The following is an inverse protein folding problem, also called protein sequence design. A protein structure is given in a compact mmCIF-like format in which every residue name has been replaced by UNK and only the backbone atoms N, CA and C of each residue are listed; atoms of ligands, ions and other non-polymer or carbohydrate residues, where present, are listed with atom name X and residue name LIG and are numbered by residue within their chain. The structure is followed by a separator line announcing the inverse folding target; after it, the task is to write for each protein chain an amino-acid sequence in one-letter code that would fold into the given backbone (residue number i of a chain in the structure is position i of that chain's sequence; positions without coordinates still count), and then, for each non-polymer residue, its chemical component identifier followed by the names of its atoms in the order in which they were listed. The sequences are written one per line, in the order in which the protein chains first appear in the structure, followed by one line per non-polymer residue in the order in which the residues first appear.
data_IF_002386223777
#
_entry.id   IF_002386223777
#
_cell.length_a   1.000
_cell.length_b   1.000
_cell.length_c   1.000
_cell.angle_alpha   90.00
_cell.angle_beta   90.00
_cell.angle_gamma   90.00
#
_symmetry.space_group_name_H-M   'P 1'
#
loop_
_entity.id
_entity.type
_entity.pdbx_description
1 polymer ?
#
# COMPACT_ATOMS: atom_id res chain seq x y z
N UNK A 1 -10.64 9.77 37.13
CA UNK A 1 -10.78 8.09 36.54
C UNK A 1 -9.74 8.01 35.38
N UNK A 2 -8.65 6.86 35.38
CA UNK A 2 -7.69 7.01 34.63
C UNK A 2 -8.69 6.50 33.11
N UNK A 3 -8.31 7.05 31.53
CA UNK A 3 -9.18 6.98 30.87
C UNK A 3 -8.97 5.12 29.91
N UNK A 4 -9.79 4.98 29.89
CA UNK A 4 -9.82 3.00 29.46
C UNK A 4 -8.55 3.35 28.40
N UNK A 5 -7.54 1.78 28.31
CA UNK A 5 -6.74 1.78 27.40
C UNK A 5 -7.98 0.83 26.05
N UNK A 6 -6.85 1.04 25.25
CA UNK A 6 -7.33 0.39 23.73
C UNK A 6 -7.64 -1.52 24.04
N UNK A 7 -7.00 -1.88 25.11
CA UNK A 7 -7.39 -3.48 25.76
C UNK A 7 -8.46 -3.45 26.53
N UNK A 8 -9.11 -2.25 26.84
CA UNK A 8 -9.89 -2.17 27.97
C UNK A 8 -11.57 -2.27 27.28
N UNK A 9 -10.97 -1.25 25.75
CA UNK A 9 -12.61 -1.10 25.05
C UNK A 9 -12.65 -2.44 23.71
N UNK A 10 -11.59 -2.84 23.38
CA UNK A 10 -11.95 -3.55 21.98
C UNK A 10 -11.13 -5.26 22.15
N UNK A 11 -11.77 -6.10 21.59
CA UNK A 11 -11.04 -7.19 21.64
C UNK A 11 -10.84 -7.53 19.94
N UNK A 12 -9.59 -8.16 19.63
CA UNK A 12 -9.46 -8.76 18.33
C UNK A 12 -10.56 -10.48 17.97
N UNK A 13 -11.24 -9.75 16.58
CA UNK A 13 -11.95 -11.24 16.39
C UNK A 13 -12.61 -11.00 15.08
N UNK A 14 -11.53 -11.88 13.99
CA UNK A 14 -11.82 -12.08 12.68
C UNK A 14 -13.03 -12.76 12.49
N UNK A 15 -14.41 -13.24 13.22
CA UNK A 15 -15.44 -13.41 12.77
C UNK A 15 -16.43 -11.53 12.70
N UNK A 16 -15.65 -10.77 13.11
CA UNK A 16 -16.07 -9.57 12.86
C UNK A 16 -16.12 -8.74 11.48
N UNK A 17 -16.15 -8.25 10.46
CA UNK A 17 -16.02 -8.14 9.21
C UNK A 17 -14.67 -6.45 9.43
N UNK A 18 -14.74 -6.09 10.84
CA UNK A 18 -13.89 -5.23 10.92
C UNK A 18 -12.50 -5.76 11.92
N UNK A 19 -12.77 -6.82 11.95
CA UNK A 19 -11.69 -7.20 13.07
C UNK A 19 -11.50 -7.34 14.43
N UNK A 20 -13.03 -6.45 14.95
CA UNK A 20 -12.78 -5.85 15.84
C UNK A 20 -13.95 -5.97 17.24
N UNK A 21 -14.42 -5.97 17.93
CA UNK A 21 -15.79 -5.97 19.08
C UNK A 21 -15.75 -5.58 19.86
N UNK A 22 -16.21 -4.92 20.65
CA UNK A 22 -16.42 -3.79 22.08
C UNK A 22 -16.12 -5.42 23.25
N UNK A 23 -15.30 -4.78 23.94
CA UNK A 23 -15.49 -5.76 25.13
C UNK A 23 -16.39 -5.37 26.06
N UNK A 24 -16.93 -3.82 25.92
CA UNK A 24 -17.85 -3.02 26.90
C UNK A 24 -19.12 -2.77 25.89
N UNK A 25 -19.86 -2.34 27.04
CA UNK A 25 -21.11 -1.42 25.76
C UNK A 25 -20.64 0.33 25.78
N UNK A 26 -19.96 0.55 24.98
CA UNK A 26 -19.75 2.42 24.66
C UNK A 26 -20.88 2.89 24.77
N UNK A 27 -22.05 2.82 24.15
CA UNK A 27 -23.48 3.13 24.43
C UNK A 27 -24.66 2.51 24.89
N UNK A 28 -25.67 2.96 24.55
CA UNK A 28 -26.82 2.58 24.99
C UNK A 28 -27.22 1.55 23.51
N UNK A 29 -27.11 1.99 22.52
CA UNK A 29 -27.43 1.12 21.05
C UNK A 29 -26.74 -0.01 20.76
N UNK A 30 -25.21 -0.24 21.15
CA UNK A 30 -24.26 -0.85 21.46
C UNK A 30 -23.78 -1.49 22.53
N UNK A 31 -23.81 -3.04 22.65
CA UNK A 31 -23.68 -4.05 23.30
C UNK A 31 -22.43 -4.73 22.62
N UNK A 32 -21.73 -4.76 24.57
CA UNK A 32 -20.42 -5.46 24.44
C UNK A 32 -20.81 -6.91 23.72
N UNK A 33 -19.28 -7.25 23.11
CA UNK A 33 -19.71 -8.44 21.64
C UNK A 33 -19.87 -8.01 20.31
N UNK A 34 -20.31 -7.30 20.53
CA UNK A 34 -21.07 -6.29 18.56
C UNK A 34 -19.71 -6.14 18.03
N UNK A 35 -20.06 -5.51 17.03
CA UNK A 35 -18.33 -5.37 15.98
C UNK A 35 -18.09 -3.93 16.45
N UNK A 36 -16.88 -3.77 16.70
CA UNK A 36 -16.48 -2.31 16.52
C UNK A 36 -16.25 -1.61 15.37
N UNK A 37 -16.39 -0.45 15.48
CA UNK A 37 -15.95 0.52 14.53
C UNK A 37 -16.87 0.63 13.41
N UNK A 38 -17.02 1.28 12.38
CA UNK A 38 -17.75 1.55 11.26
C UNK A 38 -17.17 2.21 9.65
N UNK A 39 -17.70 1.84 8.55
CA UNK A 39 -16.66 2.43 7.51
C UNK A 39 -17.30 4.10 7.63
N UNK A 40 -15.78 5.12 7.15
CA UNK A 40 -15.54 5.73 7.27
C UNK A 40 -15.32 5.70 5.23
N UNK A 41 -16.69 6.54 4.43
CA UNK A 41 -15.87 6.46 2.77
C UNK A 41 -15.46 8.18 2.68
N UNK A 42 -14.44 8.11 2.53
CA UNK A 42 -13.21 9.28 2.27
C UNK A 42 -13.98 9.85 0.68
N UNK A 43 -14.60 10.97 0.30
CA UNK A 43 -14.43 11.42 -1.09
C UNK A 43 -13.48 12.40 -1.51
N UNK A 44 -12.97 12.28 -2.66
CA UNK A 44 -12.24 13.21 -2.89
C UNK A 44 -11.41 12.67 -4.59
N UNK A 45 -10.23 12.80 -4.26
CA UNK A 45 -9.50 12.52 -5.79
C UNK A 45 -8.77 11.34 -6.13
N UNK A 46 -8.79 10.95 -4.56
CA UNK A 46 -8.40 9.19 -4.27
C UNK A 46 -9.20 8.91 -3.38
N UNK A 47 -11.05 8.34 -3.36
CA UNK A 47 -11.50 8.23 -2.53
C UNK A 47 -11.13 6.55 -1.91
N UNK A 48 -11.24 6.47 -0.90
CA UNK A 48 -10.55 5.45 -0.05
C UNK A 48 -11.22 5.41 1.45
N UNK A 49 -12.25 3.99 1.53
CA UNK A 49 -12.62 3.99 2.98
C UNK A 49 -12.30 2.77 4.02
N UNK A 50 -12.30 3.65 5.26
CA UNK A 50 -11.69 2.44 6.01
C UNK A 50 -12.63 2.43 7.21
N UNK A 51 -12.35 1.39 7.98
CA UNK A 51 -12.78 1.21 9.15
C UNK A 51 -12.67 2.22 10.27
N UNK A 52 -13.08 2.98 11.00
CA UNK A 52 -12.94 3.64 11.95
C UNK A 52 -13.74 3.39 13.37
N UNK A 53 -13.49 3.17 14.48
CA UNK A 53 -14.04 3.18 15.68
C UNK A 53 -13.57 4.37 16.58
N UNK A 54 -14.49 4.74 17.45
CA UNK A 54 -14.94 6.16 18.56
C UNK A 54 -13.89 5.61 19.53
N UNK A 55 -12.71 6.78 20.05
CA UNK A 55 -11.98 6.27 20.80
C UNK A 55 -11.73 7.73 21.78
N UNK A 56 -11.91 7.18 22.79
CA UNK A 56 -11.67 8.74 24.06
C UNK A 56 -12.57 10.32 23.60
N UNK A 57 -13.75 10.09 22.92
CA UNK A 57 -13.90 10.68 22.07
C UNK A 57 -13.95 11.25 20.68
N UNK A 58 -12.50 10.67 20.28
CA UNK A 58 -12.24 10.91 18.54
C UNK A 58 -12.42 9.63 17.64
N UNK A 59 -12.02 9.83 16.87
CA UNK A 59 -11.83 8.28 15.76
C UNK A 59 -10.53 8.05 15.46
N UNK A 60 -10.11 6.92 16.12
CA UNK A 60 -9.09 6.10 15.32
C UNK A 60 -9.08 5.25 14.25
N UNK A 61 -8.43 4.95 13.44
CA UNK A 61 -8.46 3.61 12.19
C UNK A 61 -8.37 2.49 13.23
N UNK A 62 -9.28 1.92 12.65
CA UNK A 62 -9.36 0.01 12.87
C UNK A 62 -8.45 -0.34 12.88
N UNK A 63 -7.48 -0.37 11.51
CA UNK A 63 -6.02 -1.14 11.16
C UNK A 63 -5.14 -0.69 12.39
N UNK A 64 -5.23 0.44 13.20
CA UNK A 64 -4.22 0.74 13.69
C UNK A 64 -4.32 0.11 15.17
N UNK A 65 -5.94 0.25 15.82
CA UNK A 65 -6.79 -0.50 16.91
C UNK A 65 -5.77 -1.86 17.18
N UNK A 66 -5.71 -2.77 15.83
CA UNK A 66 -5.73 -4.21 15.46
C UNK A 66 -4.06 -4.01 15.90
N UNK A 67 -3.11 -3.21 14.48
CA UNK A 67 -2.00 -3.72 15.18
C UNK A 67 -1.72 -3.72 16.47
N UNK A 68 -2.50 -2.27 17.25
CA UNK A 68 -2.08 -1.93 18.64
C UNK A 68 -1.81 -3.30 19.96
N UNK A 69 -3.10 -3.62 19.62
CA UNK A 69 -4.09 -4.68 20.15
C UNK A 69 -2.62 -6.13 20.12
N UNK A 70 -2.19 -6.26 19.46
CA UNK A 70 -1.32 -7.17 18.88
C UNK A 70 0.45 -7.00 19.01
N UNK A 71 0.76 -5.92 18.73
CA UNK A 71 2.27 -5.16 18.99
C UNK A 71 2.17 -4.32 19.81
N UNK A 72 1.71 -3.27 20.13
CA UNK A 72 1.76 -1.78 20.61
C UNK A 72 1.84 -0.77 19.80
N UNK A 73 2.33 -0.14 20.50
CA UNK A 73 2.54 1.55 19.25
C UNK A 73 3.61 1.24 18.00
N UNK A 74 3.58 1.91 17.21
CA UNK A 74 4.06 1.97 15.67
C UNK A 74 5.34 3.09 15.95
N UNK A 75 6.67 2.12 15.91
CA UNK A 75 7.59 2.96 15.68
C UNK A 75 7.44 4.49 14.98
N UNK A 76 8.66 5.44 15.40
CA UNK A 76 8.33 6.61 14.35
C UNK A 76 9.00 6.30 13.21
N UNK A 77 8.51 6.97 11.81
CA UNK A 77 8.96 6.88 11.14
C UNK A 77 8.37 5.78 9.53
N UNK A 78 7.48 4.78 10.70
CA UNK A 78 6.94 3.88 10.00
C UNK A 78 5.45 3.63 10.15
N UNK A 79 4.85 3.12 8.85
CA UNK A 79 3.00 3.41 8.70
C UNK A 79 2.96 1.71 8.34
N UNK A 80 1.69 1.56 9.20
CA UNK A 80 0.75 0.55 8.70
C UNK A 80 0.15 0.18 7.00
N UNK A 81 0.75 -0.64 6.33
CA UNK A 81 -0.16 -1.13 5.06
C UNK A 81 -0.57 -2.21 5.09
N UNK A 82 -1.32 -2.31 4.36
CA UNK A 82 -2.51 -3.58 4.26
C UNK A 82 -1.94 -4.29 3.15
N UNK A 83 -1.03 -5.38 3.41
CA UNK A 83 -0.62 -6.58 2.31
C UNK A 83 -1.36 -6.07 1.08
N UNK A 84 -2.51 -6.52 1.23
CA UNK A 84 -3.27 -7.17 0.07
C UNK A 84 -4.19 -5.70 -1.07
N UNK A 85 -3.87 -4.24 -0.23
CA UNK A 85 -3.86 -3.10 -0.58
C UNK A 85 -5.38 -2.96 -0.26
N UNK A 86 -6.07 -4.22 0.01
CA UNK A 86 -7.97 -3.59 0.38
C UNK A 86 -7.82 -3.16 2.09
N UNK A 87 -7.94 -1.72 2.16
CA UNK A 87 -8.00 -1.21 3.82
C UNK A 87 -9.60 -1.37 4.31
N UNK A 88 -10.33 -2.33 4.17
CA UNK A 88 -11.18 -2.71 4.72
C UNK A 88 -10.70 -4.51 5.17
N UNK A 89 -9.88 -5.17 4.80
CA UNK A 89 -9.41 -6.42 5.33
C UNK A 89 -8.47 -6.01 6.49
N UNK A 90 -9.06 -5.74 7.47
CA UNK A 90 -8.10 -5.60 9.08
C UNK A 90 -7.41 -6.50 9.55
N UNK A 91 -7.25 -7.98 9.11
CA UNK A 91 -6.85 -8.92 10.00
C UNK A 91 -5.27 -8.66 10.15
N UNK A 92 -4.81 -9.12 11.28
CA UNK A 92 -3.22 -9.02 11.92
C UNK A 92 -2.62 -9.19 11.03
N UNK A 93 -3.25 -10.58 9.92
CA UNK A 93 -2.28 -11.24 8.92
C UNK A 93 -1.32 -10.20 7.68
N UNK A 94 -2.95 -9.65 7.33
CA UNK A 94 -2.93 -8.47 6.34
C UNK A 94 -2.06 -7.14 6.62
N UNK A 95 -1.91 -6.93 7.90
CA UNK A 95 -1.22 -5.93 8.31
C UNK A 95 0.53 -5.88 8.45
N UNK A 96 1.34 -4.72 7.90
CA UNK A 96 2.70 -4.60 8.27
C UNK A 96 2.83 -3.41 8.34
N UNK A 97 3.94 -3.02 9.22
CA UNK A 97 4.81 -2.39 9.34
C UNK A 97 5.69 -1.63 7.55
N UNK A 98 5.79 -0.47 7.19
CA UNK A 98 6.31 -0.30 6.22
C UNK A 98 6.84 1.55 6.56
N UNK A 99 7.77 1.46 5.67
CA UNK A 99 8.73 2.45 5.73
C UNK A 99 7.65 3.62 4.24
N UNK A 100 7.69 5.15 4.50
CA UNK A 100 6.63 5.89 3.72
C UNK A 100 7.13 5.66 2.53
N UNK A 101 9.12 5.32 1.95
CA UNK A 101 9.35 4.92 1.00
C UNK A 101 9.08 3.78 0.30
N UNK A 102 8.87 2.83 1.28
CA UNK A 102 8.49 1.03 0.49
C UNK A 102 6.98 1.50 0.31
N UNK A 103 6.18 2.13 1.12
CA UNK A 103 4.64 2.31 0.76
C UNK A 103 4.34 3.12 -0.70
N UNK A 104 5.11 4.15 -0.79
CA UNK A 104 5.39 4.56 -2.31
C UNK A 104 5.49 3.90 -3.50
N UNK A 105 6.63 3.17 -3.15
CA UNK A 105 6.96 2.38 -4.49
C UNK A 105 5.58 0.95 -5.03
N UNK A 106 4.99 1.01 -3.67
CA UNK A 106 4.13 0.47 -4.62
C UNK A 106 2.35 1.06 -4.95
N UNK A 107 2.58 2.11 -4.86
CA UNK A 107 1.44 3.26 -5.88
C UNK A 107 1.43 2.48 -7.04
N UNK A 108 0.10 2.72 -7.18
CA UNK A 108 -0.91 2.57 -8.49
C UNK A 108 0.31 3.15 -9.87
N UNK A 109 -0.05 2.76 -10.97
CA UNK A 109 0.41 3.49 -12.34
C UNK A 109 -0.66 4.91 -12.15
N UNK A 110 0.92 5.95 -12.59
CA UNK A 110 0.14 6.84 -12.92
C UNK A 110 -1.57 7.02 -14.33
N UNK A 111 -2.12 7.70 -14.13
CA UNK A 111 -3.08 7.43 -15.27
C UNK A 111 -2.13 7.92 -16.77
N UNK A 112 -1.60 9.41 -17.45
CA UNK A 112 -0.78 9.79 -18.02
C UNK A 112 0.31 8.85 -18.56
N UNK A 113 0.49 7.52 -17.94
CA UNK A 113 1.86 6.74 -18.51
C UNK A 113 0.62 6.05 -19.67
N UNK A 114 1.49 6.34 -20.55
CA UNK A 114 1.53 5.82 -21.71
C UNK A 114 1.94 3.96 -21.94
N UNK A 115 2.81 3.61 -21.84
CA UNK A 115 3.64 2.63 -21.69
C UNK A 115 2.78 1.38 -21.29
N UNK A 116 1.76 2.16 -20.45
CA UNK A 116 1.28 0.85 -19.35
C UNK A 116 1.86 0.42 -18.28
N UNK A 117 3.64 0.47 -18.08
CA UNK A 117 4.36 -0.30 -17.17
C UNK A 117 4.49 1.31 -16.55
N UNK A 118 4.96 1.05 -15.00
CA UNK A 118 5.73 1.95 -14.18
C UNK A 118 7.03 1.72 -14.37
N UNK A 119 7.91 2.76 -14.45
CA UNK A 119 9.65 2.77 -14.87
C UNK A 119 9.70 2.24 -16.03
N UNK A 120 8.43 2.59 -17.19
CA UNK A 120 9.04 2.01 -18.30
C UNK A 120 8.43 3.16 -19.17
N UNK A 121 9.02 4.00 -20.22
CA UNK A 121 8.87 5.08 -21.37
C UNK A 121 8.94 4.65 -22.61
N UNK A 122 7.44 5.04 -24.11
CA UNK A 122 8.06 5.39 -24.63
C UNK A 122 8.79 6.56 -25.15
N UNK A 123 10.20 7.05 -25.93
CA UNK A 123 10.67 8.27 -25.88
C UNK A 123 11.12 7.97 -27.25
N UNK A 124 11.53 9.43 -27.86
CA UNK A 124 12.13 9.55 -29.36
C UNK A 124 13.73 9.40 -29.35
N UNK A 125 14.74 9.69 -30.28
CA UNK A 125 16.26 10.20 -30.13
C UNK A 125 16.28 11.43 -31.01
N UNK A 126 17.00 12.60 -31.15
CA UNK A 126 17.09 13.35 -31.49
C UNK A 126 17.39 13.39 -33.41
N UNK A 127 17.54 11.87 -33.38
CA UNK A 127 17.17 11.57 -35.15
C UNK A 127 15.97 10.64 -35.25
N UNK A 128 14.94 10.72 -35.01
CA UNK A 128 13.29 10.36 -35.09
C UNK A 128 12.91 8.70 -34.50
N UNK A 129 13.98 7.89 -34.11
CA UNK A 129 13.76 6.26 -34.00
C UNK A 129 12.79 6.32 -32.42
N UNK A 130 11.91 5.62 -32.87
CA UNK A 130 11.36 5.55 -31.09
C UNK A 130 12.44 4.32 -30.41
N UNK A 131 12.46 4.21 -29.36
CA UNK A 131 13.02 3.69 -27.95
C UNK A 131 12.05 3.30 -27.22
N UNK A 132 11.94 2.11 -26.44
CA UNK A 132 11.65 2.34 -24.68
C UNK A 132 12.91 2.90 -23.92
N UNK A 133 12.33 3.16 -23.35
CA UNK A 133 13.17 3.75 -21.95
C UNK A 133 12.84 2.89 -20.58
N UNK A 134 13.67 1.78 -20.01
CA UNK A 134 13.11 1.71 -18.95
C UNK A 134 14.13 2.19 -18.00
N UNK A 135 13.72 2.42 -16.15
CA UNK A 135 14.17 3.39 -15.21
C UNK A 135 14.03 2.28 -13.86
N UNK A 136 15.08 2.40 -12.79
CA UNK A 136 14.92 2.01 -11.61
C UNK A 136 15.92 2.84 -10.76
N UNK A 137 15.39 3.06 -9.27
CA UNK A 137 16.32 4.29 -8.16
C UNK A 137 17.22 3.12 -7.57
N UNK A 138 18.07 3.18 -7.55
CA UNK A 138 19.22 2.67 -7.02
C UNK A 138 19.70 3.59 -6.12
N UNK A 139 19.17 3.46 -4.70
CA UNK A 139 20.19 4.14 -3.53
C UNK A 139 20.11 6.05 -3.91
N UNK A 140 18.82 6.43 -4.16
CA UNK A 140 18.49 7.70 -4.66
C UNK A 140 18.56 8.18 -6.24
N UNK A 141 19.74 7.58 -6.68
CA UNK A 141 19.96 7.84 -7.97
C UNK A 141 19.28 7.18 -9.17
N UNK A 142 18.91 7.54 -10.17
CA UNK A 142 18.16 7.00 -11.05
C UNK A 142 18.91 6.27 -12.19
N UNK A 143 18.94 4.76 -12.40
CA UNK A 143 19.82 4.21 -13.53
C UNK A 143 18.69 3.72 -14.36
N UNK A 144 18.65 3.58 -15.53
CA UNK A 144 18.18 3.64 -17.17
C UNK A 144 18.89 3.12 -18.05
N UNK A 145 17.67 2.31 -19.22
CA UNK A 145 18.40 1.95 -19.82
C UNK A 145 17.16 1.87 -20.97
N UNK A 146 18.07 2.14 -22.28
CA UNK A 146 17.44 2.27 -23.50
C UNK A 146 17.26 1.05 -24.49
N UNK A 147 16.29 1.02 -25.44
CA UNK A 147 15.89 -0.27 -25.46
C UNK A 147 15.07 0.13 -27.43
N UNK A 148 15.83 0.04 -28.55
CA UNK A 148 16.09 -0.07 -30.03
C UNK A 148 15.49 -0.63 -30.32
N UNK A 149 14.46 -0.62 -31.54
CA UNK A 149 14.24 -1.78 -32.89
C UNK A 149 15.56 -1.61 -33.90
N UNK A 150 15.79 -2.71 -32.80
CA UNK A 150 17.23 -3.63 -33.77
C UNK A 150 16.88 -4.44 -35.00
N UNK A 151 16.37 -3.73 -36.05
CA UNK A 151 15.42 -4.73 -36.65
C UNK A 151 14.46 -5.32 -36.85
N UNK A 152 13.69 -5.08 -35.64
CA UNK A 152 12.47 -5.99 -34.74
C UNK A 152 11.76 -4.97 -35.07
N UNK A 153 10.35 -5.11 -33.92
CA UNK A 153 9.32 -4.77 -33.80
C UNK A 153 9.61 -3.40 -32.32
N UNK A 154 8.67 -2.39 -32.33
CA UNK A 154 8.09 -1.73 -31.07
C UNK A 154 8.27 -2.55 -30.34
N UNK A 155 7.50 -3.60 -30.08
CA UNK A 155 6.86 -3.93 -28.82
C UNK A 155 7.86 -5.29 -28.48
N UNK A 156 8.64 -5.70 -29.52
CA UNK A 156 10.02 -6.70 -28.75
C UNK A 156 10.89 -5.16 -28.27
N UNK A 157 11.07 -3.96 -28.38
CA UNK A 157 12.16 -2.92 -27.97
C UNK A 157 11.03 -3.20 -26.16
N UNK A 158 10.01 -2.96 -26.35
CA UNK A 158 8.70 -3.08 -24.80
C UNK A 158 9.17 -4.22 -23.42
N UNK A 159 9.15 -5.26 -25.17
CA UNK A 159 9.22 -6.61 -23.85
C UNK A 159 10.33 -6.43 -23.23
N UNK A 160 11.33 -6.45 -23.67
CA UNK A 160 12.47 -6.10 -23.41
C UNK A 160 13.52 -4.92 -21.92
N UNK A 161 12.53 -3.82 -22.48
CA UNK A 161 12.57 -3.34 -21.25
C UNK A 161 11.32 -3.21 -20.33
N UNK A 162 10.53 -4.18 -20.10
CA UNK A 162 9.55 -4.61 -19.35
C UNK A 162 10.63 -5.70 -18.47
N UNK A 163 11.04 -6.79 -18.86
CA UNK A 163 11.87 -7.57 -18.72
C UNK A 163 12.42 -7.28 -17.77
N UNK A 164 13.80 -6.32 -18.08
CA UNK A 164 14.57 -5.77 -18.02
C UNK A 164 14.60 -4.90 -16.22
N UNK A 165 13.24 -4.23 -16.43
CA UNK A 165 12.77 -4.02 -15.48
C UNK A 165 12.12 -4.81 -14.36
N UNK A 166 11.85 -5.81 -14.30
CA UNK A 166 11.82 -6.90 -13.26
C UNK A 166 12.82 -7.56 -12.85
N UNK A 167 13.57 -7.64 -13.55
CA UNK A 167 15.15 -8.04 -13.26
C UNK A 167 15.29 -7.12 -12.35
N UNK A 168 15.80 -5.87 -12.46
CA UNK A 168 16.02 -4.88 -12.00
C UNK A 168 15.24 -5.12 -10.79
N UNK A 169 13.74 -5.05 -10.60
CA UNK A 169 13.10 -4.88 -9.32
C UNK A 169 13.58 -6.31 -7.88
N UNK A 170 13.50 -7.43 -8.82
CA UNK A 170 13.98 -8.28 -8.22
C UNK A 170 15.45 -8.11 -7.26
N UNK A 171 16.58 -7.91 -8.37
CA UNK A 171 17.73 -7.30 -7.76
C UNK A 171 17.43 -6.25 -6.38
N UNK A 172 16.54 -5.54 -6.44
CA UNK A 172 16.38 -4.36 -5.53
C UNK A 172 15.50 -5.38 -4.74
N UNK A 173 14.92 -6.23 -4.80
CA UNK A 173 13.82 -6.54 -3.48
C UNK A 173 15.11 -7.70 -2.78
N UNK A 174 15.59 -8.20 -3.62
CA UNK A 174 16.70 -9.19 -2.33
C UNK A 174 17.41 -8.27 -1.82
N UNK A 175 17.86 -6.56 -1.67
CA UNK A 175 18.75 -5.96 -1.18
C UNK A 175 16.98 -5.47 -0.14
N UNK A 176 16.20 -5.27 -0.10
CA UNK A 176 14.63 -5.01 1.09
C UNK A 176 14.39 -4.06 0.35
N UNK A 177 14.57 -3.54 -0.98
CA UNK A 177 13.52 -2.61 -1.69
C UNK A 177 11.84 -2.86 -1.60
N UNK A 178 11.19 -3.65 -1.40
CA UNK A 178 9.99 -3.77 -0.85
C UNK A 178 9.10 -3.17 -1.78
N UNK A 179 9.24 -3.65 -3.50
CA UNK A 179 8.22 -3.77 -4.23
C UNK A 179 7.30 -4.97 -4.48
N UNK A 180 6.16 -4.96 -4.62
CA UNK A 180 5.02 -6.12 -4.09
C UNK A 180 4.54 -6.18 -5.67
N UNK A 181 3.82 -6.90 -5.91
CA UNK A 181 2.91 -7.27 -7.13
C UNK A 181 1.78 -6.30 -7.41
N UNK A 182 1.66 -5.54 -6.68
CA UNK A 182 0.47 -4.62 -6.78
C UNK A 182 1.75 -3.22 -7.64
N UNK A 183 2.67 -3.36 -7.25
CA UNK A 183 3.48 -1.81 -7.98
C UNK A 183 2.99 -2.15 -9.50
N UNK A 184 2.19 -0.68 -9.60
CA UNK A 184 2.21 -0.14 -10.88
C UNK A 184 0.42 -1.08 -11.46
N UNK A 185 0.18 -1.58 -10.58
CA UNK A 185 -1.11 -1.99 -11.14
C UNK A 185 -2.07 -0.79 -10.75
#
# INVERSE_FOLDING_TARGET
MAEPSLHDLFAYDETSPTCLIWKISPSRRTKCGHQAGTINKVSGKYPRNYYRARVNGGYQSVHRIVWFLHHGEVPEGLAIDHVDGNTLNNKITNLRLVTPSKNARNCRRQKNNISGQTGVRLAMDKGRFPFYEAYVHIDGKQVRRQFYQKGGTLEEARSRAVDWRKEQINRLNEHGAGYTERHGK
#
